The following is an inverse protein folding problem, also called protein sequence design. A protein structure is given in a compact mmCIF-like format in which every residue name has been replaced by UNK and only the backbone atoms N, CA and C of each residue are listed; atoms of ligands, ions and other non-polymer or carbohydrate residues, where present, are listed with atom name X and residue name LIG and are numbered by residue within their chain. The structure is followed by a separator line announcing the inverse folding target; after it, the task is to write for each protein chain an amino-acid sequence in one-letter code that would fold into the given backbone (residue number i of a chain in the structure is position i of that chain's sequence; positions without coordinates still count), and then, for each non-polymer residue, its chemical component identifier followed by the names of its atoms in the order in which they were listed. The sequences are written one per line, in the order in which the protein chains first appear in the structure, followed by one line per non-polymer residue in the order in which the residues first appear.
data_IF_791209899715
#
_entry.id   IF_791209899715
#
_cell.length_a   1.000
_cell.length_b   1.000
_cell.length_c   1.000
_cell.angle_alpha   90.00
_cell.angle_beta   90.00
_cell.angle_gamma   90.00
#
_symmetry.space_group_name_H-M   'P 1'
#
loop_
_entity.id
_entity.type
_entity.pdbx_description
1 polymer ?
#
# COMPACT_ATOMS: atom_id res chain seq x y z
N UNK A 1 16.00 22.02 25.02
CA UNK A 1 15.23 20.63 24.86
C UNK A 1 16.00 20.22 23.30
N UNK A 2 16.60 19.12 23.39
CA UNK A 2 17.00 18.61 22.12
C UNK A 2 16.17 17.86 21.34
N UNK A 3 15.39 18.34 20.60
CA UNK A 3 14.26 17.52 19.37
C UNK A 3 15.08 16.89 19.21
N UNK A 4 14.42 15.18 19.85
CA UNK A 4 14.74 13.93 18.94
C UNK A 4 14.14 14.15 17.71
N UNK A 5 14.51 14.24 16.78
CA UNK A 5 14.22 14.14 15.46
C UNK A 5 13.98 12.58 15.24
N UNK A 6 12.97 12.05 15.56
CA UNK A 6 12.35 10.91 15.18
C UNK A 6 12.61 10.69 13.53
N UNK A 7 13.03 9.81 13.31
CA UNK A 7 13.37 10.02 12.09
C UNK A 7 12.19 9.05 11.22
N UNK A 8 11.45 10.10 10.38
CA UNK A 8 9.99 9.28 10.33
C UNK A 8 10.09 9.09 8.95
N UNK A 9 10.52 7.50 9.19
CA UNK A 9 10.83 6.43 8.20
C UNK A 9 9.61 5.82 7.38
N UNK A 10 9.03 6.07 6.48
CA UNK A 10 7.99 5.91 5.89
C UNK A 10 7.91 3.94 5.13
N UNK A 11 9.07 4.34 4.69
CA UNK A 11 9.65 3.03 4.58
C UNK A 11 9.10 1.41 6.02
N UNK A 12 9.83 2.10 7.16
CA UNK A 12 9.40 1.32 8.07
C UNK A 12 7.45 1.36 8.60
N UNK A 13 7.10 2.28 8.51
CA UNK A 13 5.62 2.00 8.72
C UNK A 13 4.95 1.21 7.13
N UNK A 14 5.35 1.66 6.32
CA UNK A 14 4.79 0.92 5.06
C UNK A 14 4.75 -0.97 5.87
N UNK A 15 6.39 -1.23 5.93
CA UNK A 15 6.73 -2.90 6.31
C UNK A 15 5.92 -3.00 7.10
N UNK A 16 5.52 -2.49 8.54
CA UNK A 16 4.84 -2.62 9.59
C UNK A 16 3.72 -3.46 9.37
N UNK A 17 2.92 -2.84 8.27
CA UNK A 17 1.75 -3.30 7.58
C UNK A 17 1.38 -4.13 6.54
N UNK A 18 2.63 -4.81 6.56
CA UNK A 18 3.11 -5.84 5.20
C UNK A 18 3.09 -5.29 3.73
N UNK A 19 3.65 -4.10 3.41
CA UNK A 19 4.06 -3.42 2.51
C UNK A 19 5.53 -4.10 2.17
N UNK A 20 5.98 -3.98 1.41
CA UNK A 20 7.22 -4.34 0.34
C UNK A 20 7.69 -2.93 -0.49
N UNK A 21 8.86 -2.43 0.09
CA UNK A 21 9.17 -1.19 -0.41
C UNK A 21 9.54 -1.83 -1.96
N UNK A 22 8.99 -0.35 -2.76
CA UNK A 22 9.24 -1.25 -4.49
C UNK A 22 10.34 0.16 -4.53
N UNK A 23 10.11 1.14 -4.11
CA UNK A 23 11.11 2.32 -4.36
C UNK A 23 11.00 3.01 -2.92
N UNK A 24 12.41 3.39 -2.35
CA UNK A 24 12.20 3.91 -0.85
C UNK A 24 11.39 5.64 -0.88
N UNK A 25 10.52 5.65 -0.10
CA UNK A 25 10.19 6.67 0.45
C UNK A 25 8.90 7.33 -0.34
N UNK A 26 8.75 6.19 -1.90
CA UNK A 26 7.62 6.58 -3.00
C UNK A 26 6.97 5.57 -3.22
N UNK A 27 7.09 4.37 -3.29
CA UNK A 27 6.59 3.22 -4.03
C UNK A 27 6.62 2.00 -2.93
N UNK A 28 5.24 1.68 -2.24
CA UNK A 28 5.00 0.48 -1.60
C UNK A 28 4.08 -0.36 -2.31
N UNK A 29 4.28 -1.55 -2.00
CA UNK A 29 2.79 -2.76 -2.79
C UNK A 29 3.05 -4.42 -1.96
N UNK A 30 1.72 -5.11 -2.11
CA UNK A 30 1.83 -6.35 -1.63
C UNK A 30 1.07 -7.31 -2.13
N UNK A 31 1.30 -7.95 -2.73
CA UNK A 31 0.71 -9.41 -3.21
C UNK A 31 -0.75 -9.44 -2.46
N UNK A 32 -1.86 -9.65 -2.92
CA UNK A 32 -2.55 -10.25 -2.08
C UNK A 32 -3.43 -11.44 -2.54
N UNK A 33 -3.22 -11.64 -4.07
CA UNK A 33 -3.30 -13.01 -3.69
C UNK A 33 -2.80 -13.49 -5.31
N UNK A 34 -2.31 -14.83 -6.26
CA UNK A 34 -1.64 -14.89 -7.32
C UNK A 34 -2.32 -14.23 -8.31
N UNK A 35 -3.27 -13.23 -8.46
CA UNK A 35 -3.67 -12.34 -9.10
C UNK A 35 -4.53 -11.01 -8.76
N UNK A 36 -4.07 -10.95 -7.60
CA UNK A 36 -4.00 -9.33 -7.27
C UNK A 36 -3.04 -8.45 -6.45
N UNK A 37 -2.79 -7.29 -6.44
CA UNK A 37 -1.96 -6.61 -5.89
C UNK A 37 -2.27 -5.30 -5.15
N UNK A 38 -1.50 -4.69 -4.21
CA UNK A 38 -2.28 -3.63 -3.95
C UNK A 38 -0.93 -2.92 -3.99
N UNK A 39 -1.20 -1.48 -4.28
CA UNK A 39 -0.10 -0.34 -4.72
C UNK A 39 -0.57 0.77 -3.38
N UNK A 40 0.59 1.83 -3.10
CA UNK A 40 0.49 2.77 -2.22
C UNK A 40 1.86 3.64 -3.22
N UNK A 41 1.43 4.44 -3.91
CA UNK A 41 2.54 5.55 -4.10
C UNK A 41 2.31 6.89 -4.23
N UNK A 42 3.41 7.66 -4.33
CA UNK A 42 3.53 9.14 -4.55
C UNK A 42 3.08 9.64 -5.81
N UNK A 43 2.11 9.84 -5.77
CA UNK A 43 1.66 10.68 -7.43
C UNK A 43 1.13 12.28 -7.33
N UNK A 44 2.01 12.96 -7.65
CA UNK A 44 1.43 14.48 -8.37
C UNK A 44 1.29 14.90 -6.83
N UNK A 45 1.79 14.94 -5.87
CA UNK A 45 1.74 15.78 -4.68
C UNK A 45 0.97 14.78 -3.75
N UNK A 46 0.60 14.18 -3.61
CA UNK A 46 -0.10 13.12 -2.55
C UNK A 46 0.08 11.32 -2.67
N UNK A 47 -0.42 10.96 -1.69
CA UNK A 47 -0.50 9.38 -1.73
C UNK A 47 -1.31 8.94 -2.07
N UNK A 48 -1.61 7.76 -2.75
CA UNK A 48 -2.49 7.27 -3.45
C UNK A 48 -2.38 5.60 -3.09
N UNK A 49 -3.70 4.97 -2.42
CA UNK A 49 -3.16 3.18 -2.60
C UNK A 49 -4.98 2.66 -3.29
N UNK A 50 -4.39 1.74 -4.38
CA UNK A 50 -5.27 1.05 -5.26
C UNK A 50 -5.03 -0.41 -5.33
N UNK A 51 -5.77 -1.16 -5.29
CA UNK A 51 -5.47 -2.58 -5.87
C UNK A 51 -5.81 -2.65 -7.29
N UNK A 52 -4.86 -3.36 -7.86
CA UNK A 52 -5.36 -4.23 -9.07
C UNK A 52 -5.57 -5.53 -9.15
N UNK A 53 -6.20 -6.02 -10.16
CA UNK A 53 -6.38 -7.67 -10.74
C UNK A 53 -6.13 -7.73 -11.92
N UNK A 54 -5.64 -8.65 -12.00
CA UNK A 54 -5.17 -9.45 -13.33
C UNK A 54 -5.82 -10.74 -13.54
N UNK A 55 -5.52 -11.27 -15.37
CA UNK A 55 -5.82 -12.62 -15.58
C UNK A 55 -4.68 -13.35 -15.48
N UNK A 56 -5.29 -14.54 -14.96
CA UNK A 56 -3.84 -14.99 -14.59
C UNK A 56 -2.97 -15.48 -15.39
N UNK A 57 -1.44 -15.40 -15.13
CA UNK A 57 -0.52 -15.73 -16.26
C UNK A 57 -0.48 -14.92 -17.17
N UNK A 58 -0.99 -13.39 -16.80
CA UNK A 58 -0.96 -12.18 -17.98
C UNK A 58 -0.93 -11.10 -17.20
N UNK A 59 -0.21 -10.25 -17.74
CA UNK A 59 -0.16 -8.81 -17.57
C UNK A 59 -1.46 -7.81 -17.62
N UNK A 60 -2.49 -8.38 -18.15
CA UNK A 60 -4.02 -7.81 -18.25
C UNK A 60 -4.77 -7.79 -16.91
N UNK A 61 -5.04 -6.25 -16.65
CA UNK A 61 -5.38 -5.70 -15.37
C UNK A 61 -6.99 -6.34 -15.68
N UNK A 62 -7.46 -6.70 -14.93
CA UNK A 62 -9.16 -7.00 -15.05
C UNK A 62 -10.11 -5.92 -14.19
N UNK A 63 -9.50 -5.61 -13.32
CA UNK A 63 -10.22 -4.74 -11.84
C UNK A 63 -8.92 -3.53 -11.61
N UNK A 64 -9.75 -2.31 -11.23
CA UNK A 64 -8.67 -1.50 -10.21
C UNK A 64 -9.82 -0.99 -9.40
N UNK A 65 -9.32 -0.80 -8.22
CA UNK A 65 -10.07 -0.14 -7.35
C UNK A 65 -9.35 0.53 -6.20
N UNK A 66 -9.66 2.04 -6.29
CA UNK A 66 -9.12 2.87 -5.16
C UNK A 66 -9.47 2.59 -3.84
N UNK A 67 -8.52 2.77 -3.21
CA UNK A 67 -8.34 2.22 -1.08
C UNK A 67 -8.69 3.47 -0.72
N UNK A 68 -7.66 4.52 -1.36
CA UNK A 68 -7.37 5.74 -0.58
C UNK A 68 -6.93 6.65 -1.58
N UNK A 69 -6.83 7.61 -0.78
CA UNK A 69 -5.53 8.99 -1.42
C UNK A 69 -5.51 10.01 -0.56
N UNK A 70 -4.71 10.81 -0.27
CA UNK A 70 -4.64 12.36 0.93
C UNK A 70 -2.92 11.95 1.21
N UNK A 71 -2.71 12.21 2.68
CA UNK A 71 -1.62 12.13 3.42
C UNK A 71 -1.14 10.79 3.56
N UNK A 72 0.01 10.37 4.17
CA UNK A 72 0.74 9.06 4.00
C UNK A 72 0.01 8.31 5.22
N UNK A 73 -0.47 8.75 6.35
CA UNK A 73 -0.84 8.73 7.47
C UNK A 73 -2.06 8.01 7.54
N UNK A 74 -3.35 8.51 6.19
CA UNK A 74 -4.28 8.69 5.96
C UNK A 74 -4.37 7.38 5.03
N UNK A 75 -3.40 6.90 3.93
CA UNK A 75 -3.28 6.05 3.17
C UNK A 75 -2.70 5.27 4.08
N UNK A 76 -1.82 4.94 4.59
CA UNK A 76 -1.38 3.73 5.65
C UNK A 76 -2.23 3.06 6.00
N UNK A 77 -3.52 4.04 7.01
CA UNK A 77 -4.24 3.43 7.86
C UNK A 77 -5.15 2.92 7.25
N UNK A 78 -5.56 3.36 6.27
CA UNK A 78 -6.45 2.94 5.26
C UNK A 78 -6.38 1.65 4.76
N UNK A 79 -5.05 1.53 3.57
CA UNK A 79 -4.29 0.44 3.39
C UNK A 79 -4.35 -0.92 4.59
N UNK A 80 -4.40 -0.28 5.67
CA UNK A 80 -3.69 -1.61 7.00
C UNK A 80 -4.86 -2.17 7.32
N UNK A 81 -6.29 -1.40 7.39
CA UNK A 81 -7.60 -2.22 7.68
C UNK A 81 -8.37 -2.60 6.36
N UNK A 82 -7.86 -2.37 4.85
CA UNK A 82 -8.06 -2.89 3.97
C UNK A 82 -7.46 -4.40 3.79
N UNK A 83 -6.05 -4.64 3.70
CA UNK A 83 -5.56 -5.97 4.34
C UNK A 83 -5.96 -6.66 5.68
N UNK A 84 -6.27 -6.03 6.27
CA UNK A 84 -6.89 -6.88 7.67
C UNK A 84 -8.46 -7.52 7.03
N UNK A 85 -9.36 -6.58 6.34
CA UNK A 85 -10.66 -7.14 6.04
C UNK A 85 -10.33 -8.21 4.97
N UNK A 86 -9.69 -8.45 3.98
CA UNK A 86 -9.26 -9.54 2.66
C UNK A 86 -8.51 -10.59 3.79
N UNK A 87 -7.84 -10.71 4.71
CA UNK A 87 -7.25 -11.80 5.21
C UNK A 87 -7.67 -12.39 6.05
N UNK A 88 -9.23 -11.74 6.56
CA UNK A 88 -10.42 -12.52 7.50
C UNK A 88 -11.09 -12.81 6.45
N UNK A 89 -11.21 -12.70 5.25
CA UNK A 89 -11.99 -13.49 4.22
C UNK A 89 -11.16 -14.47 3.66
N UNK A 90 -10.23 -15.00 3.77
CA UNK A 90 -9.84 -16.10 3.34
C UNK A 90 -9.18 -17.41 4.47
N UNK A 91 -9.97 -16.91 5.06
CA UNK A 91 -10.12 -18.09 6.17
C UNK A 91 -11.78 -18.68 6.86
#
# INVERSE_FOLDING_TARGET
MQAVKEDYNLDEQAKKIGLIVGVPNEIYFCSTSHVSDVYVEFIKGQWVAWRESFIPNTNHRTSYKLIAQGSFELVIARVKNYLNYISKRRN
#
